data_IF_331468227188
#
_entry.id   IF_331468227188
#
_cell.length_a   1.000
_cell.length_b   1.000
_cell.length_c   1.000
_cell.angle_alpha   90.00
_cell.angle_beta   90.00
_cell.angle_gamma   90.00
#
_symmetry.space_group_name_H-M   'P 1'
#
loop_
_entity.id
_entity.type
_entity.pdbx_description
1 polymer ?
#
# COMPACT_ATOMS: atom_id res chain seq x y z
N UNK A 1 -12.68 19.96 -9.09
CA UNK A 1 -13.06 18.29 -9.34
C UNK A 1 -13.99 18.02 -8.74
N UNK A 2 -15.05 17.51 -9.60
CA UNK A 2 -16.18 16.37 -9.02
C UNK A 2 -15.77 15.00 -8.28
N UNK A 3 -16.56 14.62 -6.95
CA UNK A 3 -16.35 13.85 -6.50
C UNK A 3 -16.35 12.20 -8.05
N UNK A 4 -17.15 12.32 -8.85
CA UNK A 4 -17.11 11.00 -9.70
C UNK A 4 -15.91 10.72 -10.32
N UNK A 5 -15.12 12.19 -10.62
CA UNK A 5 -14.13 12.04 -11.58
C UNK A 5 -12.99 11.68 -10.37
N UNK A 6 -12.66 12.52 -8.86
CA UNK A 6 -11.55 12.03 -8.38
C UNK A 6 -11.87 10.63 -8.46
N UNK A 7 -13.08 10.17 -8.10
CA UNK A 7 -12.87 8.10 -7.90
C UNK A 7 -12.28 7.88 -8.92
N UNK A 8 -12.70 8.50 -10.22
CA UNK A 8 -12.31 7.74 -11.33
C UNK A 8 -10.65 7.82 -11.61
N UNK A 9 -10.29 9.18 -11.02
CA UNK A 9 -8.83 9.29 -10.92
C UNK A 9 -7.93 8.20 -10.07
N UNK A 10 -8.74 8.20 -9.03
CA UNK A 10 -8.35 7.27 -7.69
C UNK A 10 -8.33 5.61 -8.08
N UNK A 11 -9.35 5.16 -9.31
CA UNK A 11 -9.41 3.76 -9.48
C UNK A 11 -8.43 3.88 -10.69
N UNK A 12 -7.89 4.76 -11.84
CA UNK A 12 -6.63 4.67 -12.14
C UNK A 12 -5.76 4.37 -11.23
N UNK A 13 -5.65 5.46 -10.47
CA UNK A 13 -4.44 5.20 -9.41
C UNK A 13 -3.98 3.79 -8.82
N UNK A 14 -4.97 3.14 -8.03
CA UNK A 14 -5.34 1.98 -7.98
C UNK A 14 -4.85 0.92 -8.91
N UNK A 15 -4.92 0.81 -9.93
CA UNK A 15 -4.71 -0.32 -11.13
C UNK A 15 -2.97 0.07 -11.33
N UNK A 16 -2.95 2.01 -11.72
CA UNK A 16 -1.16 2.17 -12.04
C UNK A 16 -0.35 1.55 -11.22
N UNK A 17 -0.64 1.70 -9.47
CA UNK A 17 -0.08 1.34 -8.53
C UNK A 17 0.53 -0.35 -7.96
N UNK A 18 -0.73 -1.39 -8.65
CA UNK A 18 -0.77 -2.46 -9.40
C UNK A 18 0.42 -2.56 -10.16
N UNK A 19 0.38 -2.25 -11.29
CA UNK A 19 0.90 -2.55 -12.74
C UNK A 19 2.42 -2.11 -12.19
N UNK A 20 2.81 -1.05 -11.70
CA UNK A 20 3.95 -0.50 -11.12
C UNK A 20 4.48 -1.65 -10.57
N UNK A 21 4.16 -1.71 -9.52
CA UNK A 21 4.47 -2.70 -8.77
C UNK A 21 4.83 -4.11 -9.10
N UNK A 22 4.04 -4.49 -10.48
CA UNK A 22 3.95 -5.46 -10.97
C UNK A 22 5.77 -5.76 -11.86
N UNK A 23 5.51 -4.22 -12.69
CA UNK A 23 6.66 -3.92 -13.91
C UNK A 23 8.18 -3.61 -13.23
N UNK A 24 8.13 -3.55 -11.73
CA UNK A 24 8.97 -3.01 -11.25
C UNK A 24 9.53 -4.60 -10.68
N UNK A 25 8.58 -5.78 -10.15
CA UNK A 25 8.93 -7.05 -9.58
C UNK A 25 9.68 -7.43 -10.85
N UNK A 26 9.12 -7.46 -12.25
CA UNK A 26 9.61 -8.45 -13.45
C UNK A 26 10.89 -7.24 -14.04
N UNK A 27 10.95 -6.20 -13.64
CA UNK A 27 12.51 -5.93 -13.94
C UNK A 27 13.57 -6.41 -12.82
N UNK A 28 13.23 -6.48 -11.83
CA UNK A 28 13.89 -7.45 -10.72
C UNK A 28 14.18 -8.94 -11.07
N UNK A 29 13.26 -9.18 -11.96
CA UNK A 29 13.02 -10.92 -12.10
C UNK A 29 13.88 -11.29 -13.04
N UNK A 30 13.65 -10.23 -14.16
CA UNK A 30 14.51 -10.57 -15.33
C UNK A 30 16.15 -9.93 -15.53
N UNK A 31 16.58 -9.81 -13.90
CA UNK A 31 17.99 -8.72 -14.24
C UNK A 31 18.42 -7.39 -14.67
N UNK A 32 16.68 -6.83 -15.02
CA UNK A 32 17.12 -5.47 -15.27
C UNK A 32 17.57 -4.51 -14.20
N UNK A 33 17.16 -4.78 -13.17
CA UNK A 33 17.79 -4.03 -12.05
C UNK A 33 18.34 -4.95 -11.04
N UNK A 34 19.73 -4.62 -10.25
CA UNK A 34 20.16 -5.50 -9.38
C UNK A 34 19.43 -5.31 -8.38
N UNK A 35 19.63 -6.73 -7.80
CA UNK A 35 18.66 -7.46 -6.87
C UNK A 35 19.94 -7.66 -5.49
N UNK A 36 19.68 -8.01 -4.36
CA UNK A 36 20.32 -8.67 -3.19
C UNK A 36 21.37 -7.47 -3.17
N UNK A 37 21.31 -6.56 -3.37
CA UNK A 37 22.45 -5.59 -3.13
C UNK A 37 23.00 -4.95 -1.92
N UNK A 38 22.06 -5.38 -0.84
CA UNK A 38 22.00 -5.01 0.51
C UNK A 38 22.67 -6.14 1.20
N UNK A 39 24.15 -5.97 1.87
CA UNK A 39 24.54 -7.19 2.32
C UNK A 39 23.66 -7.60 3.72
N UNK A 40 23.32 -8.83 3.77
CA UNK A 40 22.87 -9.74 4.78
C UNK A 40 23.64 -9.66 6.02
N UNK A 41 23.68 -8.85 6.69
CA UNK A 41 24.17 -9.03 8.03
C UNK A 41 23.49 -9.47 9.02
N UNK A 42 23.68 -10.23 10.00
CA UNK A 42 22.01 -9.83 10.90
C UNK A 42 22.03 -9.00 11.48
N UNK A 43 22.81 -7.18 11.58
CA UNK A 43 21.72 -6.24 11.95
C UNK A 43 20.72 -5.73 10.78
N UNK A 44 21.72 -5.64 9.85
CA UNK A 44 20.88 -5.61 8.80
C UNK A 44 19.42 -5.80 8.89
N UNK A 45 19.52 -7.69 8.74
CA UNK A 45 18.25 -8.45 8.43
C UNK A 45 17.18 -8.00 9.71
N UNK A 46 17.86 -7.82 10.57
CA UNK A 46 16.88 -7.50 12.28
C UNK A 46 16.06 -6.24 11.81
N UNK A 47 16.91 -5.26 11.48
CA UNK A 47 16.50 -3.96 11.02
C UNK A 47 15.12 -3.87 9.69
N UNK A 48 15.65 -4.66 8.83
CA UNK A 48 15.02 -4.58 7.85
C UNK A 48 13.72 -5.21 8.11
N UNK A 49 13.64 -6.63 8.56
CA UNK A 49 12.20 -7.39 9.12
C UNK A 49 11.30 -6.48 9.63
N UNK A 50 12.25 -6.15 10.94
CA UNK A 50 11.83 -5.20 11.89
C UNK A 50 10.65 -4.06 11.65
N UNK A 51 11.54 -3.20 10.30
CA UNK A 51 10.70 -2.12 8.99
C UNK A 51 9.79 -2.83 8.13
N UNK A 52 10.09 -3.85 7.90
CA UNK A 52 9.01 -4.42 7.05
C UNK A 52 7.62 -4.99 7.37
N UNK A 53 7.77 -5.62 9.07
CA UNK A 53 6.88 -5.81 9.54
C UNK A 53 6.02 -4.89 10.61
N UNK A 54 6.31 -3.66 10.71
CA UNK A 54 5.80 -2.36 10.92
C UNK A 54 5.03 -1.68 9.90
N UNK A 55 5.86 -1.50 8.40
CA UNK A 55 5.12 -0.84 7.40
C UNK A 55 3.92 -1.69 7.17
N UNK A 56 4.03 -3.05 7.17
CA UNK A 56 2.96 -3.77 6.62
C UNK A 56 1.95 -3.78 7.76
N UNK A 57 2.15 -4.21 8.71
CA UNK A 57 0.86 -4.32 9.89
C UNK A 57 0.17 -2.75 10.34
N UNK A 58 1.37 -1.99 9.99
CA UNK A 58 0.91 -0.93 10.90
C UNK A 58 0.12 -0.01 9.29
N UNK A 59 0.54 0.05 8.18
CA UNK A 59 -0.18 0.65 7.21
C UNK A 59 -1.14 -0.21 6.44
N UNK A 60 -1.49 -1.40 6.99
CA UNK A 60 -2.56 -2.61 6.69
C UNK A 60 -3.48 -1.93 7.75
N UNK A 61 -3.22 -2.03 9.00
CA UNK A 61 -4.25 -1.77 10.04
C UNK A 61 -4.46 -0.03 9.62
N UNK A 62 -4.26 0.85 9.55
CA UNK A 62 -3.97 2.12 9.22
C UNK A 62 -5.23 2.24 7.64
N UNK A 63 -4.89 1.71 6.97
CA UNK A 63 -5.16 1.85 5.74
C UNK A 63 -6.92 0.95 5.89
N UNK A 64 -7.53 -0.34 6.72
CA UNK A 64 -8.47 -0.71 6.58
C UNK A 64 -9.00 -0.20 7.79
N UNK A 65 -8.49 0.62 8.58
CA UNK A 65 -9.45 1.32 9.85
C UNK A 65 -9.68 2.63 9.93
N UNK A 66 -8.98 3.26 8.70
CA UNK A 66 -8.81 4.84 8.85
C UNK A 66 -10.59 5.23 8.43
N UNK A 67 -11.26 4.39 8.39
CA UNK A 67 -12.54 5.06 7.48
C UNK A 67 -13.08 4.79 8.81
N UNK A 68 -12.64 4.03 9.87
CA UNK A 68 -13.38 3.47 10.70
C UNK A 68 -13.74 4.87 11.99
N UNK A 69 -12.16 5.27 12.19
CA UNK A 69 -12.12 6.15 13.35
C UNK A 69 -13.81 7.27 13.25
N UNK A 70 -13.80 7.88 14.46
CA UNK A 70 -15.21 8.43 14.67
C UNK A 70 -15.37 10.29 13.91
N UNK A 71 -13.97 10.35 14.28
CA UNK A 71 -13.57 11.61 13.41
C UNK A 71 -13.69 11.75 11.86
N UNK A 72 -13.01 10.80 11.43
CA UNK A 72 -12.58 10.56 9.99
C UNK A 72 -14.92 10.38 9.70
N UNK A 73 -15.01 9.71 10.26
CA UNK A 73 -16.86 9.22 9.77
C UNK A 73 -17.02 10.76 9.62
N UNK A 74 -17.20 11.24 10.91
CA UNK A 74 -18.17 12.79 10.94
C UNK A 74 -17.48 13.52 9.60
N UNK A 75 -16.59 13.76 9.49
CA UNK A 75 -16.06 14.41 8.12
C UNK A 75 -16.45 13.97 6.87
N UNK A 76 -16.46 12.22 6.93
CA UNK A 76 -17.05 11.60 5.64
C UNK A 76 -18.65 12.20 5.66
N UNK A 77 -19.04 11.81 6.91
CA UNK A 77 -20.74 12.25 6.39
C UNK A 77 -21.05 13.42 6.02
N UNK A 78 -20.48 14.40 5.99
CA UNK A 78 -20.37 15.98 6.07
C UNK A 78 -19.92 16.69 4.41
N UNK A 79 -19.28 15.52 3.77
CA UNK A 79 -18.42 16.28 2.53
C UNK A 79 -17.98 14.82 1.78
N UNK A 80 -18.58 14.68 0.42
CA UNK A 80 -18.44 13.66 -0.42
C UNK A 80 -16.78 14.13 -1.01
N UNK A 81 -16.24 15.35 -0.87
CA UNK A 81 -14.80 15.78 -1.30
C UNK A 81 -13.87 15.04 0.13
N UNK A 82 -14.64 15.11 0.90
CA UNK A 82 -13.50 14.70 2.61
C UNK A 82 -13.34 13.23 2.12
N UNK A 83 -14.60 12.42 1.75
CA UNK A 83 -14.43 11.10 1.78
C UNK A 83 -13.42 10.67 0.53
N UNK A 84 -12.96 11.51 -0.25
CA UNK A 84 -12.07 11.27 -1.86
C UNK A 84 -10.75 11.38 -1.19
N UNK A 85 -10.88 12.50 -0.21
CA UNK A 85 -9.45 12.74 0.23
C UNK A 85 -9.18 10.90 1.19
N UNK A 86 -10.28 10.82 2.22
CA UNK A 86 -9.77 9.97 2.72
C UNK A 86 -9.49 8.37 2.17
N UNK A 87 -10.58 8.49 0.87
CA UNK A 87 -9.68 7.22 0.24
C UNK A 87 -8.24 7.26 -0.49
N UNK A 88 -8.07 8.86 -1.24
CA UNK A 88 -6.28 8.96 -1.45
C UNK A 88 -5.79 8.81 -0.46
N UNK A 89 -5.67 9.54 0.60
CA UNK A 89 -4.76 9.38 2.15
C UNK A 89 -4.73 7.27 2.29
N UNK A 90 -5.75 6.65 2.44
CA UNK A 90 -6.07 5.23 2.09
C UNK A 90 -4.76 4.64 1.04
N UNK A 91 -5.19 4.59 0.12
CA UNK A 91 -4.72 4.32 -1.02
C UNK A 91 -2.74 4.87 -1.25
N UNK A 92 -2.91 5.80 -1.00
CA UNK A 92 -1.57 6.22 -0.15
C UNK A 92 -0.80 5.71 0.76
N UNK A 93 -0.97 5.24 1.53
CA UNK A 93 -0.52 4.75 2.61
C UNK A 93 -0.15 3.15 2.31
N UNK A 94 -1.14 2.26 2.09
CA UNK A 94 -1.24 1.13 1.42
C UNK A 94 -0.03 0.93 0.46
N UNK A 95 -0.43 1.79 -0.55
CA UNK A 95 0.85 1.69 -1.72
C UNK A 95 2.46 2.15 -1.55
N UNK A 96 2.68 3.11 -0.48
CA UNK A 96 4.18 3.19 0.27
C UNK A 96 4.34 2.08 1.12
N UNK A 97 3.57 1.40 1.76
CA UNK A 97 3.68 -0.07 2.52
C UNK A 97 3.89 -1.49 1.26
N UNK A 98 3.36 -1.44 0.28
CA UNK A 98 3.70 -2.52 -1.09
C UNK A 98 5.52 -1.86 -1.63
N UNK A 99 5.29 -0.76 -1.92
CA UNK A 99 6.79 -0.20 -2.41
C UNK A 99 7.57 -0.82 -1.52
N UNK A 100 7.91 -0.09 0.21
CA UNK A 100 8.90 -0.35 1.23
C UNK A 100 9.10 -1.63 0.47
N UNK A 101 7.87 -2.72 1.02
CA UNK A 101 7.87 -4.12 0.80
C UNK A 101 9.23 -4.80 -0.19
N UNK A 102 8.20 -4.37 -1.10
CA UNK A 102 8.58 -4.88 -2.67
C UNK A 102 10.11 -4.45 -2.76
N UNK A 103 10.62 -3.29 -2.03
CA UNK A 103 12.21 -2.83 -2.37
C UNK A 103 12.88 -3.95 -1.67
N UNK A 104 12.36 -3.88 -0.04
CA UNK A 104 13.09 -4.71 0.83
C UNK A 104 13.90 -6.37 0.47
N UNK A 105 12.67 -6.84 -0.21
CA UNK A 105 12.32 -8.31 -0.95
C UNK A 105 13.23 -8.14 -1.66
N UNK A 106 13.59 -7.43 -2.78
CA UNK A 106 15.03 -7.50 -4.15
C UNK A 106 16.07 -7.14 -3.24
N UNK A 107 15.78 -5.97 -2.54
CA UNK A 107 17.32 -5.53 -1.39
C UNK A 107 18.37 -6.76 -0.85
N UNK A 108 17.18 -7.36 -0.46
CA UNK A 108 17.74 -8.79 0.92
C UNK A 108 17.07 -10.14 -0.15
N UNK A 109 17.14 -10.13 -1.01
CA UNK A 109 16.95 -10.99 -2.13
C UNK A 109 16.35 -12.72 -1.78
N UNK A 110 18.15 -13.12 -0.69
CA UNK A 110 18.10 -14.54 -0.57
C UNK A 110 18.13 -14.61 1.05
N UNK A 111 18.26 -14.05 1.46
CA UNK A 111 18.21 -14.05 3.24
C UNK A 111 16.97 -14.24 4.32
N UNK A 112 15.99 -13.90 3.71
CA UNK A 112 14.60 -13.75 4.83
C UNK A 112 13.42 -13.71 3.69
N UNK A 113 12.47 -14.33 4.15
CA UNK A 113 11.33 -14.26 3.48
C UNK A 113 10.39 -13.73 4.05
N UNK A 114 10.60 -13.04 4.97
CA UNK A 114 9.57 -11.77 6.44
C UNK A 114 9.02 -11.13 5.54
N UNK A 115 10.03 -10.15 4.24
CA UNK A 115 9.67 -9.19 3.26
C UNK A 115 8.81 -9.63 2.05
N UNK A 116 8.89 -10.46 1.72
CA UNK A 116 7.70 -11.36 0.89
C UNK A 116 6.53 -11.53 1.69
N UNK A 117 6.25 -12.15 2.66
CA UNK A 117 5.23 -12.14 3.61
C UNK A 117 4.44 -11.04 4.13
N UNK A 118 5.66 -10.29 4.58
CA UNK A 118 4.41 -8.77 4.17
C UNK A 118 3.82 -8.10 2.93
N UNK A 119 4.64 -8.47 2.03
CA UNK A 119 4.07 -7.74 0.49
C UNK A 119 3.03 -8.35 0.24
N UNK A 120 2.74 -9.75 0.48
CA UNK A 120 1.69 -10.36 0.19
C UNK A 120 0.23 -10.10 1.26
N UNK A 121 0.75 -9.79 2.53
CA UNK A 121 -0.37 -8.86 3.54
C UNK A 121 -0.39 -7.92 2.91
N UNK A 122 0.09 -7.04 2.30
CA UNK A 122 -0.52 -5.50 2.39
C UNK A 122 -0.92 -5.78 0.49
N UNK A 123 -0.59 -6.47 -0.33
CA UNK A 123 -1.76 -6.80 -1.46
C UNK A 123 -2.42 -7.27 -1.37
N UNK A 124 -2.82 -8.11 -0.38
CA UNK A 124 -4.18 -8.36 0.16
C UNK A 124 -4.91 -7.10 0.69
N UNK A 125 -4.31 -6.14 1.86
CA UNK A 125 -5.39 -5.54 1.78
C UNK A 125 -5.36 -4.39 1.22
N UNK A 126 -4.22 -4.05 0.20
CA UNK A 126 -4.60 -3.15 -1.38
C UNK A 126 -6.24 -3.77 -2.31
N UNK A 127 -6.45 -4.73 -2.16
CA UNK A 127 -7.41 -5.10 -3.18
C UNK A 127 -8.71 -4.95 -1.82
N UNK A 128 -9.01 -5.02 -0.78
CA UNK A 128 -9.77 -4.66 0.08
C UNK A 128 -9.80 -2.59 -0.12
N UNK A 129 -8.62 -2.50 -0.72
CA UNK A 129 -9.27 -0.95 -0.65
C UNK A 129 -9.57 -0.22 -1.81
N UNK A 130 -10.42 -1.09 -2.28
CA UNK A 130 -11.04 -0.25 -4.25
C UNK A 130 -11.78 0.70 -3.93
N UNK A 131 -11.37 1.69 -4.74
CA UNK A 131 -12.11 3.12 -4.51
C UNK A 131 -13.38 3.01 -4.89
N UNK A 132 -14.79 3.09 -4.30
CA UNK A 132 -15.78 3.33 -4.70
C UNK A 132 -17.18 4.78 -4.04
N UNK A 133 -17.73 4.47 -5.34
CA UNK A 133 -18.67 5.67 -4.62
C UNK A 133 -19.17 5.31 -3.70
N UNK A 134 -19.92 7.19 -2.48
CA UNK A 134 -19.96 6.55 -1.61
C UNK A 134 -21.70 6.53 -1.66
N UNK A 135 -22.22 5.15 -0.98
CA UNK A 135 -23.67 4.85 -1.12
C UNK A 135 -24.37 5.82 0.53
N UNK A 136 -26.10 6.13 -0.28
CA UNK A 136 -26.56 6.50 1.04
C UNK A 136 -26.27 6.28 2.42
N UNK A 137 -26.20 4.76 2.33
CA UNK A 137 -25.90 3.37 3.78
C UNK A 137 -24.88 4.30 4.37
N UNK A 138 -23.62 4.47 3.52
CA UNK A 138 -22.39 5.18 3.72
C UNK A 138 -22.49 6.17 4.72
N UNK A 139 -23.79 6.91 4.59
CA UNK A 139 -23.41 8.12 5.23
C UNK A 139 -24.09 8.34 6.39
#
# INVERSE_FOLDING_TARGET
>A
MSPNAMIKVLRIDYVLTLAAAGLLAAAFELDWLPSGFVEATPETLYTANLFSIVTALGGTYLALRLMAFGKVKRMVAESEKAYCKFLALRQLIIGVAIYANLFLYYALLSADNTAMYCLLITLVAHCFCWPSAQTPSDK
#
